data_IF_056342584585
#
_entry.id   IF_056342584585
#
_cell.length_a   1.000
_cell.length_b   1.000
_cell.length_c   1.000
_cell.angle_alpha   90.00
_cell.angle_beta   90.00
_cell.angle_gamma   90.00
#
_symmetry.space_group_name_H-M   'P 1'
#
loop_
_entity.id
_entity.type
_entity.pdbx_description
1 polymer ?
2 branched ?
3 non-polymer ?
4 non-polymer ?
5 water ?
#
# COMPACT_ATOMS: atom_id res chain seq x y z
N UNK A 11 18.85 6.14 -5.22
CA UNK A 11 19.41 5.22 -4.13
C UNK A 11 18.63 3.91 -4.20
N UNK A 12 19.21 2.87 -3.57
CA UNK A 12 18.58 1.61 -3.49
C UNK A 12 18.74 1.07 -2.08
N UNK A 13 17.68 0.60 -1.47
CA UNK A 13 17.67 -0.03 -0.16
C UNK A 13 17.83 -1.52 -0.38
N UNK A 14 18.89 -2.12 0.20
CA UNK A 14 19.26 -3.47 -0.13
C UNK A 14 19.46 -4.26 1.08
N UNK A 15 19.04 -5.50 1.02
CA UNK A 15 19.43 -6.51 2.03
C UNK A 15 19.69 -7.81 1.35
N UNK A 16 19.91 -8.85 2.11
CA UNK A 16 20.32 -10.12 1.49
C UNK A 16 19.09 -10.61 0.79
N UNK A 17 19.24 -11.54 -0.20
CA UNK A 17 18.01 -12.02 -0.93
C UNK A 17 16.94 -12.51 0.04
N UNK A 18 15.69 -12.20 -0.34
CA UNK A 18 14.63 -12.52 0.55
C UNK A 18 13.71 -13.33 -0.39
N UNK A 19 13.03 -14.25 0.23
CA UNK A 19 12.13 -15.15 -0.51
C UNK A 19 10.73 -14.51 -0.55
N UNK A 20 10.56 -13.68 -1.55
CA UNK A 20 9.18 -13.23 -1.87
C UNK A 20 8.38 -14.34 -2.51
N UNK A 21 7.07 -14.21 -2.42
CA UNK A 21 6.22 -15.02 -3.26
C UNK A 21 6.58 -14.74 -4.71
N UNK A 22 6.17 -15.62 -5.63
CA UNK A 22 6.42 -15.40 -7.04
C UNK A 22 5.84 -14.03 -7.51
N UNK A 23 6.57 -13.33 -8.36
CA UNK A 23 6.11 -11.98 -8.78
C UNK A 23 4.82 -12.06 -9.51
N UNK A 24 4.56 -13.08 -10.31
CA UNK A 24 3.35 -13.13 -11.21
C UNK A 24 3.34 -12.01 -12.22
N UNK A 25 2.16 -11.64 -12.67
CA UNK A 25 2.04 -10.64 -13.69
C UNK A 25 1.10 -9.55 -13.19
N UNK A 26 1.45 -8.30 -13.51
CA UNK A 26 0.63 -7.18 -13.11
C UNK A 26 -0.82 -7.44 -13.41
N UNK A 27 -1.70 -7.38 -12.41
CA UNK A 27 -3.09 -7.75 -12.65
C UNK A 27 -3.96 -6.79 -11.85
N UNK A 28 -5.00 -6.18 -12.43
CA UNK A 28 -6.03 -5.44 -11.66
C UNK A 28 -7.40 -5.95 -12.04
N UNK A 29 -8.25 -6.26 -11.10
CA UNK A 29 -8.07 -6.09 -9.65
C UNK A 29 -7.00 -7.03 -9.17
N UNK A 30 -6.22 -6.64 -8.17
CA UNK A 30 -5.23 -7.54 -7.62
C UNK A 30 -5.84 -8.25 -6.47
N UNK A 31 -6.03 -9.56 -6.71
CA UNK A 31 -6.70 -10.45 -5.79
C UNK A 31 -5.77 -11.43 -5.11
N UNK A 32 -4.62 -11.64 -5.68
CA UNK A 32 -3.57 -12.55 -5.17
C UNK A 32 -4.03 -14.03 -5.10
N UNK A 33 -5.12 -14.33 -5.82
CA UNK A 33 -5.73 -15.68 -5.70
C UNK A 33 -4.89 -16.75 -6.41
N UNK A 34 -3.96 -16.37 -7.22
CA UNK A 34 -3.09 -17.31 -7.96
C UNK A 34 -1.80 -17.58 -7.20
N UNK A 35 -1.72 -17.12 -5.93
CA UNK A 35 -0.60 -17.19 -4.99
C UNK A 35 0.65 -16.47 -5.44
N UNK A 36 0.49 -15.56 -6.40
CA UNK A 36 1.60 -14.70 -6.79
C UNK A 36 1.31 -13.28 -6.27
N UNK A 37 2.31 -12.43 -6.37
CA UNK A 37 2.18 -10.99 -6.04
C UNK A 37 1.51 -10.20 -7.12
N UNK A 38 1.06 -10.83 -8.24
CA UNK A 38 0.34 -10.16 -9.31
C UNK A 38 1.07 -8.84 -9.70
N UNK A 39 2.39 -8.87 -9.78
CA UNK A 39 3.17 -7.74 -10.23
C UNK A 39 3.56 -6.77 -9.13
N UNK A 40 3.16 -6.94 -7.86
CA UNK A 40 3.50 -5.93 -6.84
C UNK A 40 4.88 -6.27 -6.27
N UNK A 41 5.70 -5.25 -6.05
CA UNK A 41 7.05 -5.43 -5.49
C UNK A 41 7.42 -4.19 -4.74
N UNK A 42 8.33 -4.20 -3.83
CA UNK A 42 8.83 -3.00 -3.22
C UNK A 42 9.41 -2.07 -4.27
N UNK A 43 9.17 -0.78 -4.15
CA UNK A 43 10.00 0.19 -4.88
C UNK A 43 11.49 0.02 -4.43
N UNK A 44 12.39 0.32 -5.34
CA UNK A 44 13.80 0.20 -4.97
C UNK A 44 14.15 1.09 -3.83
N UNK A 45 13.41 2.13 -3.58
CA UNK A 45 13.63 3.05 -2.47
C UNK A 45 12.82 2.78 -1.21
N UNK A 46 11.95 1.77 -1.22
CA UNK A 46 11.18 1.41 -0.04
C UNK A 46 12.08 1.17 1.20
N UNK A 47 11.76 1.79 2.32
CA UNK A 47 12.58 1.54 3.55
C UNK A 47 12.37 0.15 3.97
N UNK A 48 11.27 -0.53 3.64
CA UNK A 48 11.01 -1.97 3.97
C UNK A 48 11.31 -2.80 2.77
N UNK A 49 12.17 -3.85 2.89
CA UNK A 49 12.58 -4.69 1.79
C UNK A 49 12.48 -6.17 2.23
N UNK A 50 11.78 -6.40 3.27
CA UNK A 50 11.60 -7.79 3.76
C UNK A 50 10.57 -8.57 2.91
N UNK A 51 10.35 -9.87 3.19
CA UNK A 51 9.57 -10.65 2.28
C UNK A 51 8.10 -10.20 2.11
N UNK A 52 7.72 -10.16 0.85
CA UNK A 52 6.32 -10.03 0.47
C UNK A 52 5.82 -11.42 0.16
N UNK A 53 4.86 -11.87 0.91
CA UNK A 53 4.32 -13.18 0.74
C UNK A 53 2.84 -13.16 0.60
N UNK A 54 2.22 -14.25 0.21
CA UNK A 54 0.79 -14.38 0.09
C UNK A 54 0.28 -15.14 1.28
N UNK A 55 -0.49 -14.54 2.13
CA UNK A 55 -1.04 -15.14 3.34
C UNK A 55 -2.54 -15.01 3.34
N UNK A 56 -3.27 -15.86 4.04
CA UNK A 56 -4.70 -15.64 4.24
C UNK A 56 -5.01 -14.48 5.16
N UNK A 57 -5.91 -13.61 4.76
CA UNK A 57 -6.43 -12.54 5.57
C UNK A 57 -7.91 -12.53 5.33
N UNK A 58 -8.65 -12.69 6.43
CA UNK A 58 -10.09 -12.58 6.35
C UNK A 58 -10.71 -13.46 5.29
N UNK A 59 -10.22 -14.70 5.24
CA UNK A 59 -10.65 -15.79 4.33
C UNK A 59 -10.35 -15.57 2.87
N UNK A 60 -9.34 -14.71 2.58
CA UNK A 60 -8.91 -14.52 1.21
C UNK A 60 -7.42 -14.45 1.12
N UNK A 61 -6.77 -14.75 0.01
CA UNK A 61 -5.33 -14.62 -0.10
C UNK A 61 -4.99 -13.09 -0.29
N UNK A 62 -3.98 -12.68 0.42
CA UNK A 62 -3.61 -11.24 0.44
C UNK A 62 -2.12 -11.17 0.40
N UNK A 63 -1.55 -10.10 -0.18
CA UNK A 63 -0.09 -9.86 -0.12
C UNK A 63 0.22 -9.24 1.25
N UNK A 64 1.35 -9.58 1.85
CA UNK A 64 1.64 -9.31 3.23
C UNK A 64 3.10 -9.09 3.50
N UNK A 65 3.34 -8.28 4.49
CA UNK A 65 4.72 -8.07 5.00
C UNK A 65 4.69 -7.75 6.46
N UNK A 66 5.91 -7.79 7.05
CA UNK A 66 6.08 -7.39 8.42
C UNK A 66 6.77 -6.05 8.48
N UNK A 67 6.42 -5.22 9.48
CA UNK A 67 7.18 -3.95 9.64
C UNK A 67 7.11 -3.55 11.11
N UNK A 68 8.24 -3.07 11.60
CA UNK A 68 8.32 -2.43 12.92
C UNK A 68 9.08 -1.14 12.67
N UNK A 69 8.38 -0.02 12.74
CA UNK A 69 9.01 1.24 12.45
C UNK A 69 10.13 1.55 13.53
N UNK A 70 11.18 2.23 13.13
CA UNK A 70 12.22 2.56 14.11
C UNK A 70 11.69 3.52 15.16
N UNK A 71 12.29 3.40 16.34
CA UNK A 71 12.03 4.34 17.43
C UNK A 71 12.55 5.74 17.16
N UNK A 72 13.67 5.82 16.52
CA UNK A 72 14.20 7.09 16.15
C UNK A 72 13.72 7.39 14.70
N UNK A 73 12.97 8.44 14.50
CA UNK A 73 12.19 8.62 13.25
C UNK A 73 12.96 9.44 12.24
N UNK A 74 13.25 8.93 11.04
CA UNK A 74 13.91 9.74 9.99
C UNK A 74 13.21 11.04 9.69
N UNK A 75 13.96 12.03 9.17
CA UNK A 75 13.36 13.30 8.83
C UNK A 75 12.49 13.14 7.59
N UNK A 76 12.95 12.39 6.62
CA UNK A 76 12.11 12.21 5.43
C UNK A 76 10.94 11.24 5.85
N UNK A 77 9.71 11.69 5.57
CA UNK A 77 8.54 10.95 6.16
C UNK A 77 8.24 9.61 5.44
N UNK A 78 8.83 9.34 4.32
CA UNK A 78 8.68 8.03 3.70
C UNK A 78 9.93 7.14 3.85
N UNK A 79 11.02 7.64 4.45
CA UNK A 79 12.24 6.83 4.45
C UNK A 79 12.02 5.47 5.10
N UNK A 80 11.24 5.37 6.17
CA UNK A 80 11.06 4.10 6.84
C UNK A 80 9.84 3.29 6.34
N UNK A 81 9.16 3.85 5.35
CA UNK A 81 7.85 3.35 4.99
C UNK A 81 7.89 2.17 4.07
N UNK A 82 7.02 1.17 4.30
CA UNK A 82 6.64 0.29 3.17
C UNK A 82 6.13 1.09 1.98
N UNK A 83 6.77 0.88 0.83
CA UNK A 83 6.39 1.62 -0.40
C UNK A 83 6.34 0.54 -1.45
N UNK A 84 5.10 0.07 -1.76
CA UNK A 84 4.90 -1.09 -2.60
C UNK A 84 4.35 -0.59 -3.97
N UNK A 85 4.80 -1.14 -5.06
CA UNK A 85 4.47 -0.62 -6.39
C UNK A 85 4.07 -1.72 -7.35
N UNK A 86 3.11 -1.41 -8.18
CA UNK A 86 2.69 -2.23 -9.30
C UNK A 86 3.31 -1.61 -10.54
N UNK A 87 4.48 -2.11 -10.94
CA UNK A 87 5.22 -1.45 -12.02
C UNK A 87 4.74 -1.92 -13.41
N UNK A 88 4.64 -0.97 -14.31
CA UNK A 88 4.38 -1.23 -15.71
C UNK A 88 3.04 -1.94 -15.89
N UNK A 89 2.05 -1.64 -15.04
CA UNK A 89 0.70 -2.13 -15.29
C UNK A 89 0.03 -1.42 -16.43
N UNK A 90 0.35 -0.11 -16.61
CA UNK A 90 -0.20 0.64 -17.76
C UNK A 90 -1.71 0.57 -17.85
N UNK A 91 -2.31 0.98 -16.75
CA UNK A 91 -3.75 0.92 -16.59
C UNK A 91 -4.31 2.35 -16.80
N UNK A 92 -5.64 2.43 -16.74
CA UNK A 92 -6.31 3.75 -16.74
C UNK A 92 -7.44 3.68 -15.78
N UNK A 93 -7.96 4.81 -15.34
CA UNK A 93 -9.09 4.80 -14.34
C UNK A 93 -10.42 4.54 -15.01
N UNK A 94 -10.51 4.80 -16.34
CA UNK A 94 -11.86 4.65 -16.99
C UNK A 94 -12.90 5.52 -16.31
N UNK A 95 -14.09 4.94 -16.12
CA UNK A 95 -15.20 5.68 -15.49
C UNK A 95 -15.23 5.62 -14.02
N UNK A 96 -14.15 5.17 -13.41
CA UNK A 96 -14.13 4.93 -11.96
C UNK A 96 -13.78 6.15 -11.18
N UNK A 97 -14.54 6.44 -10.15
CA UNK A 97 -14.28 7.53 -9.32
C UNK A 97 -13.09 7.29 -8.30
N UNK A 98 -12.94 6.03 -7.87
CA UNK A 98 -12.01 5.69 -6.77
C UNK A 98 -11.02 4.64 -7.21
N UNK A 99 -9.90 4.63 -6.49
CA UNK A 99 -9.11 3.41 -6.28
C UNK A 99 -9.29 2.99 -4.86
N UNK A 100 -9.46 1.71 -4.64
CA UNK A 100 -9.72 1.18 -3.30
C UNK A 100 -9.03 -0.18 -3.10
N UNK A 101 -8.87 -0.49 -1.81
CA UNK A 101 -8.33 -1.81 -1.49
C UNK A 101 -8.70 -2.09 -0.05
N UNK A 102 -8.61 -3.39 0.28
CA UNK A 102 -8.64 -3.88 1.63
C UNK A 102 -7.24 -3.80 2.21
N UNK A 103 -7.17 -3.20 3.43
CA UNK A 103 -5.89 -3.11 4.14
C UNK A 103 -6.14 -3.64 5.48
N UNK A 104 -5.29 -4.61 5.91
CA UNK A 104 -5.40 -5.23 7.23
C UNK A 104 -4.18 -5.02 8.07
N UNK A 105 -4.41 -4.87 9.36
CA UNK A 105 -3.34 -4.85 10.34
C UNK A 105 -3.44 -5.97 11.34
N UNK A 106 -2.26 -6.56 11.70
CA UNK A 106 -2.23 -7.52 12.87
C UNK A 106 -1.04 -7.02 13.71
N UNK A 107 -1.29 -6.04 14.56
CA UNK A 107 -0.15 -5.50 15.36
C UNK A 107 0.33 -6.44 16.46
N UNK A 108 1.63 -6.44 16.66
CA UNK A 108 2.14 -6.88 18.00
C UNK A 108 2.26 -5.72 18.93
N UNK A 109 2.37 -4.49 18.38
CA UNK A 109 2.40 -3.32 19.23
C UNK A 109 1.67 -2.21 18.48
N UNK A 110 0.73 -1.51 19.09
CA UNK A 110 0.09 -0.36 18.42
C UNK A 110 -0.63 0.42 19.51
N UNK A 111 -0.14 1.60 19.84
CA UNK A 111 -0.78 2.35 20.96
C UNK A 111 -0.69 3.83 20.73
N UNK A 112 0.20 4.33 19.85
CA UNK A 112 0.26 5.81 19.77
C UNK A 112 0.69 6.19 18.35
N UNK A 113 0.47 7.45 17.99
CA UNK A 113 0.71 7.89 16.64
C UNK A 113 -0.28 7.26 15.69
N UNK A 114 0.08 7.30 14.43
CA UNK A 114 -0.81 6.86 13.35
C UNK A 114 -0.07 6.29 12.19
N UNK A 115 -0.78 5.66 11.28
CA UNK A 115 -0.28 5.29 9.96
C UNK A 115 -0.90 6.26 8.96
N UNK A 116 -0.11 6.71 7.96
CA UNK A 116 -0.68 7.62 6.96
C UNK A 116 -0.46 6.96 5.63
N UNK A 117 -1.54 6.56 5.00
CA UNK A 117 -1.50 5.75 3.74
C UNK A 117 -1.68 6.69 2.56
N UNK A 118 -0.70 6.72 1.67
CA UNK A 118 -0.76 7.54 0.46
C UNK A 118 -0.87 6.67 -0.79
N UNK A 119 -1.45 7.21 -1.84
CA UNK A 119 -1.56 6.61 -3.14
C UNK A 119 -0.96 7.51 -4.16
N UNK A 120 -0.18 6.93 -5.08
CA UNK A 120 0.36 7.66 -6.19
C UNK A 120 0.40 6.82 -7.42
N UNK A 121 0.57 7.49 -8.54
CA UNK A 121 0.68 6.89 -9.87
C UNK A 121 1.83 7.48 -10.59
N UNK A 122 2.27 6.78 -11.67
CA UNK A 122 3.30 7.33 -12.55
C UNK A 122 2.74 7.48 -13.95
N UNK A 123 2.10 8.62 -14.28
CA UNK A 123 1.54 8.77 -15.63
C UNK A 123 2.64 9.37 -16.54
N UNK A 124 2.98 8.71 -17.67
CA UNK A 124 4.08 9.28 -18.52
C UNK A 124 3.68 10.64 -19.02
N UNK A 125 2.41 11.00 -19.08
CA UNK A 125 2.01 12.36 -19.54
C UNK A 125 2.11 13.46 -18.54
N UNK A 126 2.34 13.07 -17.26
CA UNK A 126 2.31 13.99 -16.13
C UNK A 126 3.64 13.88 -15.34
N UNK A 127 4.76 13.77 -16.06
CA UNK A 127 6.09 13.76 -15.39
C UNK A 127 6.33 12.51 -14.51
N UNK A 128 5.54 11.43 -14.77
CA UNK A 128 5.73 10.16 -14.04
C UNK A 128 5.41 10.23 -12.56
N UNK A 129 4.60 11.20 -12.14
CA UNK A 129 4.16 11.22 -10.76
C UNK A 129 2.84 11.93 -10.71
N UNK A 130 1.83 11.33 -10.06
CA UNK A 130 0.59 12.05 -9.74
C UNK A 130 0.15 11.47 -8.43
N UNK A 131 -0.10 12.28 -7.42
CA UNK A 131 -0.33 11.77 -6.07
C UNK A 131 -1.73 12.14 -5.65
N UNK A 132 -2.49 11.16 -5.14
CA UNK A 132 -3.80 11.44 -4.59
C UNK A 132 -3.69 12.37 -3.40
N UNK A 133 -4.55 13.39 -3.32
CA UNK A 133 -4.50 14.38 -2.24
C UNK A 133 -4.96 13.75 -0.92
N UNK A 134 -5.86 12.77 -1.02
CA UNK A 134 -6.52 12.23 0.19
C UNK A 134 -5.78 11.19 0.93
N UNK A 135 -4.67 11.55 1.54
CA UNK A 135 -3.97 10.68 2.47
C UNK A 135 -4.96 10.22 3.56
N UNK A 136 -4.87 8.97 3.96
CA UNK A 136 -5.73 8.34 5.00
C UNK A 136 -4.94 8.10 6.22
N UNK A 137 -5.40 8.61 7.37
CA UNK A 137 -4.70 8.39 8.63
C UNK A 137 -5.46 7.41 9.47
N UNK A 138 -4.74 6.45 9.99
CA UNK A 138 -5.34 5.46 10.92
C UNK A 138 -4.64 5.70 12.31
N UNK A 139 -5.33 6.26 13.28
CA UNK A 139 -4.73 6.49 14.62
C UNK A 139 -4.62 5.13 15.30
N UNK A 140 -3.49 4.87 15.89
CA UNK A 140 -3.32 3.59 16.58
C UNK A 140 -4.09 3.49 17.89
N UNK A 141 -4.28 4.63 18.54
CA UNK A 141 -5.21 4.53 19.73
C UNK A 141 -6.68 4.15 19.30
N UNK A 142 -7.02 4.23 18.01
CA UNK A 142 -8.41 3.97 17.65
C UNK A 142 -8.58 2.43 17.68
N UNK A 143 -7.46 1.66 17.58
CA UNK A 143 -7.59 0.27 17.22
C UNK A 143 -8.15 -0.60 18.24
N UNK A 144 -7.71 -0.46 19.47
CA UNK A 144 -8.14 -1.46 20.47
C UNK A 144 -9.67 -1.54 20.53
N UNK A 145 -10.33 -0.42 20.25
CA UNK A 145 -11.80 -0.35 20.29
C UNK A 145 -12.51 -0.86 19.02
N UNK A 146 -11.75 -1.08 17.94
CA UNK A 146 -12.26 -1.61 16.69
C UNK A 146 -12.45 -3.14 16.77
N UNK A 147 -13.60 -3.63 16.31
CA UNK A 147 -13.80 -5.03 16.20
C UNK A 147 -12.96 -5.64 15.10
N UNK A 148 -12.30 -6.71 15.45
CA UNK A 148 -11.46 -7.49 14.60
C UNK A 148 -12.22 -8.47 13.75
N UNK A 149 -11.60 -8.88 12.66
CA UNK A 149 -12.09 -10.01 11.83
C UNK A 149 -12.04 -11.31 12.66
N UNK A 150 -12.64 -12.36 12.09
CA UNK A 150 -12.61 -13.68 12.78
C UNK A 150 -11.19 -14.17 13.07
N UNK A 151 -10.27 -13.86 12.15
CA UNK A 151 -8.88 -14.27 12.20
C UNK A 151 -7.98 -13.18 12.87
N UNK A 152 -8.58 -12.21 13.58
CA UNK A 152 -7.76 -11.39 14.47
C UNK A 152 -7.11 -10.16 13.82
N UNK A 153 -7.68 -9.74 12.70
CA UNK A 153 -7.16 -8.54 11.98
C UNK A 153 -8.02 -7.34 12.15
N UNK A 154 -7.44 -6.19 11.97
CA UNK A 154 -8.24 -4.94 11.77
C UNK A 154 -8.40 -4.72 10.29
N UNK A 155 -9.63 -4.63 9.80
CA UNK A 155 -9.94 -4.56 8.40
C UNK A 155 -10.40 -3.18 8.01
N UNK A 156 -9.62 -2.51 7.15
CA UNK A 156 -10.01 -1.22 6.56
C UNK A 156 -10.25 -1.45 5.06
N UNK A 157 -11.25 -0.76 4.51
CA UNK A 157 -11.39 -0.62 3.09
C UNK A 157 -11.07 0.83 2.83
N UNK A 158 -9.94 1.11 2.19
CA UNK A 158 -9.41 2.45 2.00
C UNK A 158 -9.80 2.89 0.59
N UNK A 159 -10.30 4.14 0.49
CA UNK A 159 -10.73 4.73 -0.82
C UNK A 159 -9.98 5.99 -1.08
N UNK A 160 -9.64 6.20 -2.36
CA UNK A 160 -9.05 7.49 -2.82
C UNK A 160 -9.86 8.02 -3.98
N UNK A 161 -10.35 9.24 -3.76
CA UNK A 161 -11.12 9.92 -4.78
C UNK A 161 -10.11 10.44 -5.89
N UNK A 162 -10.18 9.85 -7.06
CA UNK A 162 -9.26 10.14 -8.13
C UNK A 162 -9.44 11.46 -8.83
N UNK A 163 -10.46 12.18 -8.38
CA UNK A 163 -10.60 13.58 -8.81
C UNK A 163 -9.92 14.55 -7.91
N UNK A 164 -9.26 14.12 -6.82
CA UNK A 164 -8.52 14.96 -5.91
C UNK A 164 -7.05 14.46 -6.03
N UNK A 165 -6.31 15.14 -6.86
CA UNK A 165 -4.92 14.89 -7.15
C UNK A 165 -4.10 16.14 -6.91
N UNK A 166 -2.92 16.01 -6.39
CA UNK A 166 -2.05 17.17 -6.09
C UNK A 166 -1.55 17.83 -7.36
N UNK A 167 -1.12 19.09 -7.13
CA UNK A 167 -0.37 19.86 -8.15
C UNK A 167 -1.19 20.23 -9.38
N UNK A 168 -2.51 20.24 -9.31
CA UNK A 168 -3.34 20.60 -10.41
C UNK A 168 -3.35 19.53 -11.48
N UNK A 169 -2.76 18.36 -11.19
CA UNK A 169 -2.77 17.30 -12.18
C UNK A 169 -4.11 16.58 -12.28
N UNK A 170 -4.50 16.22 -13.50
CA UNK A 170 -5.80 15.62 -13.72
C UNK A 170 -5.64 14.29 -14.34
N UNK A 171 -6.31 13.29 -13.74
CA UNK A 171 -6.32 11.93 -14.36
C UNK A 171 -7.64 11.77 -15.08
N UNK A 172 -7.57 11.79 -16.38
CA UNK A 172 -8.77 11.62 -17.21
C UNK A 172 -9.00 10.11 -17.38
N UNK A 173 -10.13 9.72 -17.97
CA UNK A 173 -10.48 8.35 -18.13
C UNK A 173 -9.45 7.52 -18.86
N UNK A 174 -8.71 8.18 -19.73
CA UNK A 174 -7.74 7.54 -20.58
C UNK A 174 -6.26 7.80 -20.27
N UNK A 175 -6.03 8.63 -19.25
CA UNK A 175 -4.64 8.90 -18.91
C UNK A 175 -3.93 7.62 -18.51
N UNK A 176 -2.82 7.28 -19.21
CA UNK A 176 -2.08 6.07 -18.89
C UNK A 176 -1.41 6.24 -17.48
N UNK A 177 -1.61 5.23 -16.63
CA UNK A 177 -1.02 5.11 -15.29
C UNK A 177 -0.02 3.98 -15.44
N UNK A 178 1.26 4.29 -15.57
CA UNK A 178 2.23 3.21 -15.81
C UNK A 178 2.34 2.36 -14.56
N UNK A 179 2.59 3.05 -13.44
CA UNK A 179 2.74 2.36 -12.12
C UNK A 179 1.68 2.86 -11.15
N UNK A 180 1.40 2.05 -10.14
CA UNK A 180 0.61 2.42 -8.93
C UNK A 180 1.50 2.24 -7.74
N UNK A 181 1.53 3.20 -6.82
CA UNK A 181 2.33 3.11 -5.60
C UNK A 181 1.46 3.29 -4.38
N UNK A 182 1.64 2.46 -3.36
CA UNK A 182 0.97 2.63 -2.06
C UNK A 182 2.06 2.73 -1.00
N UNK A 183 1.96 3.78 -0.18
CA UNK A 183 2.93 4.05 0.89
C UNK A 183 2.23 4.02 2.22
N UNK A 184 2.74 3.25 3.14
CA UNK A 184 2.20 3.23 4.54
C UNK A 184 3.22 3.93 5.45
N UNK A 185 3.04 5.26 5.54
CA UNK A 185 4.04 6.05 6.33
C UNK A 185 3.78 6.02 7.78
N UNK A 186 4.89 6.16 8.55
CA UNK A 186 4.82 6.21 10.02
C UNK A 186 4.49 7.60 10.50
N UNK A 187 3.35 7.72 11.18
CA UNK A 187 2.97 8.98 11.79
C UNK A 187 3.36 9.04 13.25
N UNK A 188 4.66 9.12 13.51
CA UNK A 188 5.15 9.12 14.87
C UNK A 188 4.62 7.96 15.70
N UNK A 189 4.56 6.79 15.11
CA UNK A 189 3.87 5.70 15.72
C UNK A 189 4.78 4.71 16.42
N UNK A 190 4.16 3.76 17.16
CA UNK A 190 4.87 2.59 17.71
C UNK A 190 4.42 1.31 17.07
N UNK A 191 3.97 1.40 15.80
CA UNK A 191 3.53 0.15 15.18
C UNK A 191 4.64 -0.91 15.00
N UNK A 192 4.26 -2.13 15.34
CA UNK A 192 4.97 -3.31 14.90
C UNK A 192 3.95 -4.35 14.57
N UNK A 193 4.23 -5.16 13.52
CA UNK A 193 3.32 -6.25 13.19
C UNK A 193 3.19 -6.49 11.70
N UNK A 194 2.11 -7.13 11.38
CA UNK A 194 1.91 -7.58 10.00
C UNK A 194 0.86 -6.66 9.33
N UNK A 195 1.15 -6.38 8.06
CA UNK A 195 0.21 -5.66 7.18
C UNK A 195 -0.14 -6.50 6.01
N UNK A 196 -1.34 -6.25 5.44
CA UNK A 196 -1.84 -7.02 4.33
C UNK A 196 -2.64 -6.14 3.39
N UNK A 197 -2.55 -6.43 2.11
CA UNK A 197 -3.37 -5.81 1.07
C UNK A 197 -4.17 -6.80 0.28
N UNK A 198 -5.41 -6.51 -0.15
CA UNK A 198 -6.15 -7.34 -1.02
C UNK A 198 -7.07 -6.49 -1.85
N UNK A 199 -7.52 -7.09 -2.96
CA UNK A 199 -8.61 -6.52 -3.74
C UNK A 199 -8.28 -5.04 -4.15
N UNK A 200 -7.07 -4.88 -4.67
CA UNK A 200 -6.64 -3.51 -5.09
C UNK A 200 -7.30 -3.22 -6.45
N UNK A 201 -8.17 -2.20 -6.54
CA UNK A 201 -9.01 -2.08 -7.75
C UNK A 201 -9.51 -0.68 -7.94
N UNK A 202 -9.90 -0.36 -9.16
CA UNK A 202 -10.69 0.85 -9.37
C UNK A 202 -12.15 0.55 -9.08
N UNK A 203 -12.88 1.52 -8.55
CA UNK A 203 -14.38 1.29 -8.45
C UNK A 203 -15.04 2.60 -8.64
X LIG B 1 11.33 7.12 -15.06
X LIG B 1 10.32 7.74 -14.09
X LIG B 1 10.89 9.06 -13.58
X LIG B 1 11.23 9.94 -14.83
X LIG B 1 11.82 11.34 -14.47
X LIG B 1 11.55 8.11 -16.19
X LIG B 1 12.49 7.55 -17.08
X LIG B 1 10.76 5.95 -15.63
X LIG B 1 10.02 6.84 -13.05
X LIG B 1 9.91 9.77 -12.83
X LIG B 1 12.21 9.23 -15.59
X LIG B 1 12.91 11.17 -13.60
X LIG B 2 9.19 11.09 -11.05
X LIG B 2 9.48 11.47 -9.61
X LIG B 2 9.62 10.15 -8.77
X LIG B 2 10.63 9.20 -9.44
X LIG B 2 10.58 7.83 -8.74
X LIG B 2 10.26 10.13 -11.51
X LIG B 2 9.24 12.29 -11.81
X LIG B 2 8.45 12.24 -9.12
X LIG B 2 10.08 10.40 -7.47
X LIG B 2 10.31 8.94 -10.73
X LIG B 2 9.25 7.30 -8.79
X LIG B 3 9.66 10.27 -5.16
X LIG B 3 8.69 10.58 -4.02
X LIG B 3 8.13 11.97 -4.10
X LIG B 3 7.70 12.28 -5.55
X LIG B 3 7.14 13.69 -5.70
X LIG B 3 9.06 10.64 -6.52
X LIG B 3 10.14 8.93 -5.13
X LIG B 3 9.25 10.31 -2.75
X LIG B 3 6.95 11.98 -3.32
X LIG B 3 8.75 12.00 -6.48
X LIG B 3 8.28 14.54 -5.43
X LIG B 4 5.57 12.90 -1.66
X LIG B 4 5.54 13.53 -0.27
X LIG B 4 6.48 12.75 0.67
X LIG B 4 7.90 12.69 0.09
X LIG B 4 8.83 11.84 0.88
X LIG B 4 7.03 12.68 -2.10
X LIG B 4 4.84 13.75 -2.56
X LIG B 4 4.18 13.48 0.20
X LIG B 4 6.51 13.43 1.94
X LIG B 4 7.81 12.02 -1.15
X LIG B 4 10.12 11.95 0.28
X LIG C 1 -7.61 -12.16 -2.23
X LIG D 1 19.61 10.25 -2.36
X LIG D 1 19.36 11.13 -3.61
X LIG D 1 18.25 9.52 -2.35
X LIG D 1 19.85 10.92 -1.05
X LIG D 1 20.57 9.20 -2.73
#
# INVERSE_FOLDING_TARGET
MRGSHHHHHHRAVVEAPVEHAPIGKATLPSTFEDSTRQGWAWDATSGVQSALTIKDANESKAISWEVKYPEVKPVDGWASAPRIMLGNVNTTRGNNKYLTFDFYLKPTQASKGSLTISLAFAPPSLGFWAQATGDVNIPLSSLSKMKKTTDGLYHFQVKYDLDKINDGKVLTANTVLRDITIVVADGNSDFAGTMYLDNIRFE
BGC C2 C3 C4 C5 C6 C1 O1 O2 O3 O4 O5 O6
BGC C2 C3 C4 C5 C6 C1 O2 O3 O4 O5 O6
BGC C2 C3 C4 C5 C6 C1 O2 O3 O4 O5 O6
BGC C2 C3 C4 C5 C6 C1 O2 O3 O4 O5 O6
CA CA
PO4 P O1 O2 O3 O4
#
